data_IF_057989980983
#
_entry.id   IF_057989980983
#
_cell.length_a   1.000
_cell.length_b   1.000
_cell.length_c   1.000
_cell.angle_alpha   90.00
_cell.angle_beta   90.00
_cell.angle_gamma   90.00
#
_symmetry.space_group_name_H-M   'P 1'
#
loop_
_entity.id
_entity.type
_entity.pdbx_description
1 polymer ?
#
# COMPACT_ATOMS: atom_id res chain seq x y z
N UNK A 1 21.63 7.85 6.53
CA UNK A 1 20.32 7.72 7.04
C UNK A 1 19.28 7.23 6.44
N UNK A 2 18.84 6.27 6.45
CA UNK A 2 17.29 5.79 5.85
C UNK A 2 16.08 6.57 6.14
N UNK A 3 15.71 7.55 5.51
CA UNK A 3 14.71 8.35 5.00
C UNK A 3 13.42 7.55 5.21
N UNK A 4 12.86 8.18 6.52
CA UNK A 4 11.08 7.97 7.04
C UNK A 4 10.31 7.83 6.29
N UNK A 5 9.49 6.57 6.17
CA UNK A 5 8.51 6.19 5.47
C UNK A 5 7.07 6.46 6.11
N UNK A 6 6.04 7.42 6.04
CA UNK A 6 4.60 7.52 6.39
C UNK A 6 3.47 6.75 5.94
N UNK A 7 3.22 5.87 6.25
CA UNK A 7 1.90 4.97 5.48
C UNK A 7 0.61 5.66 6.24
N UNK A 8 -0.41 6.37 5.26
CA UNK A 8 -1.67 6.60 5.30
C UNK A 8 -2.62 6.13 5.14
N UNK A 9 -4.03 5.65 6.62
CA UNK A 9 -5.06 5.33 5.96
C UNK A 9 -5.69 4.09 6.73
N UNK A 10 -6.00 3.03 6.38
CA UNK A 10 -6.40 2.05 7.10
C UNK A 10 -6.13 0.47 7.95
N UNK A 11 -5.94 0.77 8.57
CA UNK A 11 -5.31 -0.55 9.60
C UNK A 11 -6.83 -1.61 9.99
N UNK A 12 -6.64 -2.82 9.53
CA UNK A 12 -7.80 -3.57 9.64
C UNK A 12 -8.07 -4.74 10.10
N UNK A 13 -8.93 -5.50 10.77
CA UNK A 13 -8.73 -6.98 11.32
C UNK A 13 -9.67 -7.80 9.93
N UNK A 14 -8.93 -8.49 9.45
CA UNK A 14 -9.61 -9.45 8.37
C UNK A 14 -9.50 -10.79 9.00
N UNK A 15 -10.90 -10.96 8.92
CA UNK A 15 -11.41 -12.57 9.29
C UNK A 15 -11.14 -13.37 8.24
N UNK A 16 -10.04 -14.10 8.48
CA UNK A 16 -9.93 -15.53 7.09
C UNK A 16 -10.17 -16.97 7.91
N UNK A 17 -11.27 -17.40 6.29
CA UNK A 17 -11.69 -18.40 6.65
C UNK A 17 -10.69 -19.28 7.32
N UNK A 18 -11.01 -20.10 8.79
CA UNK A 18 -10.10 -21.27 9.01
C UNK A 18 -10.82 -22.74 8.53
N UNK A 19 -11.88 -22.70 8.93
CA UNK A 19 -12.76 -23.56 8.58
C UNK A 19 -14.12 -23.08 8.95
N UNK A 20 -15.10 -24.13 8.38
CA UNK A 20 -17.03 -23.84 8.17
C UNK A 20 -17.09 -22.64 9.02
N UNK A 21 -16.74 -23.11 10.37
CA UNK A 21 -17.39 -22.23 11.69
C UNK A 21 -16.19 -21.71 12.64
N UNK A 22 -14.97 -21.35 12.07
CA UNK A 22 -14.49 -20.09 12.34
C UNK A 22 -13.49 -19.60 11.44
N UNK A 23 -13.48 -17.70 11.83
CA UNK A 23 -11.57 -16.98 11.13
C UNK A 23 -10.83 -16.96 11.97
N UNK A 24 -9.98 -16.60 11.33
CA UNK A 24 -8.57 -16.35 11.46
C UNK A 24 -8.65 -14.89 12.21
N UNK A 25 -8.14 -14.28 13.08
CA UNK A 25 -8.38 -12.74 13.41
C UNK A 25 -6.77 -12.66 12.85
N UNK A 26 -6.72 -12.13 11.63
CA UNK A 26 -5.52 -11.64 11.21
C UNK A 26 -4.99 -9.73 11.08
N UNK A 27 -4.29 -9.17 11.30
CA UNK A 27 -4.25 -7.96 11.20
C UNK A 27 -3.60 -7.25 9.37
N UNK A 28 -4.46 -6.60 9.15
CA UNK A 28 -4.33 -5.97 7.94
C UNK A 28 -4.50 -4.62 7.64
N UNK A 29 -5.29 -4.54 6.46
CA UNK A 29 -5.06 -2.86 5.95
C UNK A 29 -3.86 -2.33 4.86
N UNK A 30 -3.84 -1.97 3.94
CA UNK A 30 -2.40 -1.85 2.78
C UNK A 30 -1.50 -0.81 3.38
N UNK A 31 -1.80 0.03 3.57
CA UNK A 31 -1.17 0.72 4.53
C UNK A 31 -0.41 0.26 5.66
N UNK A 32 -1.30 -0.65 6.88
CA UNK A 32 -0.31 -1.16 7.43
C UNK A 32 0.29 -2.29 7.42
N UNK A 33 0.02 -3.25 5.95
CA UNK A 33 0.90 -4.39 5.49
C UNK A 33 2.16 -3.23 5.06
N UNK A 34 2.12 -2.12 4.32
CA UNK A 34 3.26 -1.73 3.75
C UNK A 34 4.75 -0.98 4.73
N UNK A 35 3.78 -0.72 6.23
CA UNK A 35 4.27 0.05 7.03
C UNK A 35 4.80 -1.27 7.77
N UNK A 36 4.16 -2.42 7.92
CA UNK A 36 5.25 -3.35 8.89
C UNK A 36 6.13 -4.34 7.43
N UNK A 37 6.05 -4.01 6.19
CA UNK A 37 6.94 -5.39 5.35
C UNK A 37 8.08 -4.05 5.56
N UNK A 38 8.10 -2.39 5.31
CA UNK A 38 9.53 -1.82 5.78
C UNK A 38 9.69 -1.74 7.23
N UNK A 39 9.36 -2.14 7.88
CA UNK A 39 9.64 -2.35 9.66
C UNK A 39 10.59 -3.64 9.24
N UNK A 40 10.15 -4.85 8.76
CA UNK A 40 10.64 -6.35 8.88
C UNK A 40 12.16 -6.10 7.76
N UNK A 41 11.77 -5.33 7.18
CA UNK A 41 13.29 -5.17 6.72
C UNK A 41 14.34 -4.22 7.05
N UNK A 42 14.10 -3.78 7.95
CA UNK A 42 14.73 -2.63 8.58
C UNK A 42 14.91 -1.02 8.52
N UNK A 43 13.50 -1.11 7.78
CA UNK A 43 13.39 0.41 7.09
C UNK A 43 12.42 1.50 8.71
N UNK A 44 12.63 2.72 8.43
CA UNK A 44 12.00 3.40 9.08
C UNK A 44 10.96 4.06 9.10
N UNK A 45 9.76 3.31 9.18
CA UNK A 45 8.02 3.26 8.63
C UNK A 45 7.65 3.87 9.87
N UNK A 46 6.69 4.54 10.12
CA UNK A 46 5.75 5.45 10.78
C UNK A 46 3.96 5.70 9.81
N UNK A 47 3.20 4.99 11.23
CA UNK A 47 1.52 4.94 11.06
C UNK A 47 0.99 6.49 10.93
N UNK A 48 -0.04 6.52 10.12
CA UNK A 48 -1.08 7.64 10.54
C UNK A 48 -2.12 7.46 10.71
N UNK A 49 -3.17 7.26 11.29
CA UNK A 49 -4.45 7.09 10.91
C UNK A 49 -4.90 6.79 12.26
N UNK A 50 -6.65 6.33 12.09
CA UNK A 50 -7.46 5.88 13.10
C UNK A 50 -7.97 4.92 13.12
N UNK A 51 -8.21 4.01 14.22
CA UNK A 51 -8.75 2.86 14.86
C UNK A 51 -9.69 3.57 15.94
N UNK A 52 -10.70 2.32 15.99
CA UNK A 52 -11.62 2.34 16.84
C UNK A 52 -11.53 2.44 18.42
N UNK A 53 -11.68 2.76 19.39
CA UNK A 53 -11.53 2.78 20.88
C UNK A 53 -12.11 1.27 21.21
N UNK A 54 -11.72 0.24 20.65
CA UNK A 54 -12.31 -1.04 20.33
C UNK A 54 -11.62 -1.94 20.80
N UNK A 55 -11.43 -3.60 21.11
CA UNK A 55 -10.53 -4.28 21.21
C UNK A 55 -10.01 -4.77 19.21
N UNK A 56 -10.36 -4.17 18.34
CA UNK A 56 -9.54 -4.43 17.11
C UNK A 56 -8.38 -3.50 16.90
N UNK A 57 -9.01 -2.32 17.15
CA UNK A 57 -8.14 -0.92 17.30
C UNK A 57 -7.17 -1.14 18.44
N UNK A 58 -7.26 -1.72 19.05
CA UNK A 58 -6.18 -1.80 20.56
C UNK A 58 -5.12 -3.43 19.95
N UNK A 59 -5.82 -4.37 19.56
CA UNK A 59 -5.23 -5.25 18.80
C UNK A 59 -4.18 -4.80 17.86
N UNK A 60 -4.85 -3.78 16.79
CA UNK A 60 -3.91 -3.41 15.59
C UNK A 60 -2.43 -2.25 16.36
N UNK A 61 -2.96 -1.86 17.33
CA UNK A 61 -1.85 -0.55 17.79
C UNK A 61 -0.83 -1.57 18.42
N UNK A 62 -0.85 -2.44 19.23
CA UNK A 62 0.19 -3.63 19.97
C UNK A 62 0.53 -4.42 18.49
N UNK A 63 0.05 -5.28 17.59
CA UNK A 63 0.88 -5.39 16.61
C UNK A 63 1.68 -4.51 15.89
N UNK A 64 1.34 -3.56 15.39
CA UNK A 64 2.58 -2.36 14.53
C UNK A 64 3.30 -2.18 15.65
N UNK A 65 2.86 -2.12 16.80
CA UNK A 65 3.90 -1.50 17.97
C UNK A 65 5.22 -2.62 17.68
N UNK A 66 4.36 -4.04 18.16
CA UNK A 66 5.35 -5.24 18.45
C UNK A 66 6.34 -5.43 16.83
N UNK A 67 5.66 -5.19 15.59
CA UNK A 67 6.80 -5.02 14.48
C UNK A 67 6.85 -3.37 13.84
N UNK A 68 7.51 -2.89 14.92
CA UNK A 68 8.44 -1.41 15.26
C UNK A 68 8.08 -0.78 14.25
N UNK A 69 6.54 -0.41 13.83
CA UNK A 69 6.15 0.75 13.39
C UNK A 69 6.04 1.56 14.08
N UNK A 70 6.24 3.00 14.07
CA UNK A 70 6.40 4.11 14.75
C UNK A 70 4.62 4.75 14.44
N UNK A 71 4.06 4.22 15.91
CA UNK A 71 2.96 4.56 15.67
C UNK A 71 2.18 5.80 16.68
N UNK A 72 2.96 6.91 16.90
CA UNK A 72 2.63 8.21 17.12
C UNK A 72 1.67 9.02 16.73
N UNK A 73 1.52 8.74 15.64
CA UNK A 73 0.16 8.91 14.56
C UNK A 73 -0.85 8.18 14.41
N UNK A 74 -0.56 6.96 15.32
CA UNK A 74 -1.99 6.79 15.19
C UNK A 74 -3.05 6.45 16.33
N UNK A 75 -4.16 7.43 16.57
CA UNK A 75 -5.31 7.29 17.22
C UNK A 75 -6.29 6.74 17.33
N UNK A 76 -6.88 7.38 18.75
CA UNK A 76 -8.31 5.93 18.84
C UNK A 76 -9.34 7.31 18.91
N UNK A 77 -10.05 6.43 17.73
CA UNK A 77 -11.58 7.28 17.28
C UNK A 77 -12.54 7.01 18.78
N UNK A 78 -13.35 7.76 19.03
CA UNK A 78 -13.99 7.06 20.56
C UNK A 78 -15.44 6.66 20.05
N UNK A 79 -16.24 7.12 19.17
CA UNK A 79 -17.35 7.13 18.05
C UNK A 79 -17.71 6.00 17.05
N UNK A 80 -16.40 5.78 16.55
CA UNK A 80 -16.50 4.84 15.16
C UNK A 80 -15.35 3.56 15.40
N UNK A 81 -15.61 2.25 14.85
CA UNK A 81 -15.16 1.16 15.37
C UNK A 81 -14.18 1.11 14.20
N UNK A 82 -13.14 0.28 14.51
CA UNK A 82 -11.91 -0.33 13.66
C UNK A 82 -12.75 -0.66 12.21
N UNK A 83 -12.18 -1.11 11.26
CA UNK A 83 -12.38 -1.67 9.77
C UNK A 83 -12.29 -3.09 10.16
N UNK A 84 -13.39 -4.13 9.99
CA UNK A 84 -13.45 -5.11 10.17
C UNK A 84 -13.64 -5.43 8.62
N UNK A 85 -12.53 -6.89 7.85
CA UNK A 85 -13.07 -7.21 6.33
C UNK A 85 -13.39 -9.11 7.15
N UNK A 86 -14.57 -8.88 6.36
CA UNK A 86 -14.85 -10.60 5.83
C UNK A 86 -14.12 -11.10 4.82
N UNK A 87 -13.19 -11.55 4.80
CA UNK A 87 -12.10 -12.33 3.03
C UNK A 87 -13.01 -13.91 2.95
N UNK A 88 -13.73 -14.27 1.75
CA UNK A 88 -14.34 -15.13 1.58
C UNK A 88 -13.11 -15.64 0.91
N UNK A 89 -13.32 -16.93 0.29
CA UNK A 89 -12.70 -17.88 -0.70
C UNK A 89 -13.58 -18.49 -1.52
N UNK A 90 -13.81 -18.58 -2.94
CA UNK A 90 -14.39 -19.46 -3.45
C UNK A 90 -14.38 -20.17 -3.76
N UNK A 91 -14.79 -21.17 -4.54
CA UNK A 91 -14.08 -22.30 -4.98
C UNK A 91 -13.14 -22.87 -5.81
N UNK A 92 -12.92 -21.13 -6.53
CA UNK A 92 -11.40 -21.55 -7.24
C UNK A 92 -10.56 -20.31 -7.03
N UNK A 93 -10.58 -20.47 -5.31
CA UNK A 93 -9.81 -19.47 -4.90
C UNK A 93 -9.70 -18.35 -4.91
N UNK A 94 -10.72 -17.24 -5.71
CA UNK A 94 -10.58 -16.39 -6.07
C UNK A 94 -11.19 -15.52 -4.41
N UNK A 95 -10.45 -14.09 -4.17
CA UNK A 95 -10.88 -13.68 -2.82
C UNK A 95 -12.05 -12.61 -3.05
N UNK A 96 -12.99 -12.73 -2.23
CA UNK A 96 -14.05 -11.56 -1.83
C UNK A 96 -13.68 -10.80 -0.29
N UNK A 97 -13.95 -9.53 -0.87
CA UNK A 97 -13.71 -8.35 1.02
C UNK A 97 -14.98 -8.18 0.84
N UNK A 98 -15.84 -8.54 1.78
CA UNK A 98 -16.38 -7.89 3.01
C UNK A 98 -16.47 -7.06 4.10
N UNK A 99 -16.64 -5.57 3.99
CA UNK A 99 -16.51 -4.56 4.84
C UNK A 99 -17.67 -4.39 5.61
N UNK A 100 -17.50 -5.07 7.10
CA UNK A 100 -18.42 -4.76 7.95
C UNK A 100 -18.86 -4.15 8.58
N UNK A 101 -18.01 -2.94 8.41
CA UNK A 101 -18.02 -1.92 9.39
C UNK A 101 -17.47 -0.43 8.39
N UNK A 102 -18.78 0.34 7.76
CA UNK A 102 -19.40 1.09 6.86
C UNK A 102 -19.46 2.66 7.34
N UNK A 103 -19.29 3.58 7.79
CA UNK A 103 -18.04 4.30 7.47
C UNK A 103 -16.71 3.66 9.23
N UNK A 104 -15.53 2.87 8.51
CA UNK A 104 -14.96 2.61 9.61
C UNK A 104 -14.12 3.96 10.23
N UNK A 105 -13.35 3.87 11.09
CA UNK A 105 -12.66 4.72 12.17
C UNK A 105 -11.59 5.68 11.65
N UNK A 106 -11.13 4.88 10.36
CA UNK A 106 -9.65 5.29 9.70
C UNK A 106 -10.19 6.26 8.49
N UNK A 107 -11.39 5.84 8.36
CA UNK A 107 -12.34 7.38 7.52
C UNK A 107 -12.71 8.75 7.79
N UNK A 108 -12.26 8.81 9.23
CA UNK A 108 -12.61 10.19 10.66
C UNK A 108 -10.84 10.83 10.58
N UNK A 109 -10.38 10.44 9.81
CA UNK A 109 -8.60 11.16 10.15
C UNK A 109 -9.03 12.55 9.74
N UNK A 110 -8.45 13.51 11.14
CA UNK A 110 -8.40 15.31 10.93
C UNK A 110 -7.09 15.76 10.71
N UNK A 111 -6.56 16.92 10.37
CA UNK A 111 -5.62 17.17 9.94
C UNK A 111 -4.61 17.76 11.53
N UNK A 112 -5.61 17.52 12.59
CA UNK A 112 -4.77 17.22 13.60
C UNK A 112 -4.09 16.22 14.06
N UNK A 113 -4.22 14.95 13.50
CA UNK A 113 -3.51 13.88 12.81
C UNK A 113 -2.50 13.44 12.47
N UNK A 114 -1.97 14.25 11.57
CA UNK A 114 -1.01 15.01 10.94
C UNK A 114 0.46 15.02 11.25
N UNK A 115 1.32 14.73 11.07
CA UNK A 115 3.05 14.55 11.62
C UNK A 115 3.40 15.89 11.14
N UNK A 116 4.04 17.03 11.35
CA UNK A 116 4.69 17.81 11.04
C UNK A 116 5.98 16.91 9.78
N UNK A 117 5.94 16.79 8.74
CA UNK A 117 6.68 16.20 7.35
C UNK A 117 8.01 16.90 7.29
N UNK A 118 9.15 16.11 6.87
CA UNK A 118 10.79 16.90 6.33
C UNK A 118 10.94 16.44 4.97
N UNK A 119 11.95 17.13 4.63
CA UNK A 119 12.31 16.92 3.17
C UNK A 119 13.02 15.48 3.61
N UNK A 120 12.88 15.38 2.57
CA UNK A 120 13.28 13.75 1.45
C UNK A 120 12.63 12.47 2.12
N UNK A 121 11.45 12.56 2.94
CA UNK A 121 10.60 11.46 3.37
C UNK A 121 9.60 11.21 2.13
N UNK A 122 9.07 10.08 2.92
CA UNK A 122 8.14 9.61 1.93
C UNK A 122 6.48 9.41 2.47
N UNK A 123 5.50 9.78 1.75
CA UNK A 123 3.94 8.91 2.35
C UNK A 123 3.49 8.69 0.82
N UNK A 124 3.30 7.50 2.01
CA UNK A 124 2.50 6.45 0.81
C UNK A 124 0.77 6.42 1.58
N UNK A 125 0.11 6.02 0.43
CA UNK A 125 -1.29 6.26 0.49
C UNK A 125 -2.34 5.67 -0.46
N UNK A 126 -3.40 5.43 -0.16
CA UNK A 126 -3.86 3.95 -1.02
C UNK A 126 -5.20 4.75 -1.47
N UNK A 127 -6.25 4.40 -2.10
CA UNK A 127 -7.59 5.58 -2.09
C UNK A 127 -8.74 5.13 -0.98
N UNK A 128 -8.68 3.87 -0.32
CA UNK A 128 -10.03 4.09 0.85
C UNK A 128 -9.81 5.02 1.81
N UNK A 129 -8.39 5.90 2.13
CA UNK A 129 -8.39 6.95 2.72
C UNK A 129 -9.08 8.25 1.86
N UNK A 130 -9.19 8.05 0.84
CA UNK A 130 -9.95 9.40 -0.30
C UNK A 130 -11.35 8.90 -0.27
N UNK A 131 -12.04 7.89 -0.05
CA UNK A 131 -13.09 7.39 0.22
C UNK A 131 -14.67 8.49 0.33
N UNK A 132 -13.91 9.15 1.92
CA UNK A 132 -14.99 9.49 2.39
C UNK A 132 -14.31 11.19 2.82
N UNK A 133 -15.27 12.22 3.28
CA UNK A 133 -14.84 12.85 4.39
C UNK A 133 -14.86 12.53 5.87
N UNK A 134 -14.02 13.21 6.87
CA UNK A 134 -13.06 14.29 6.55
C UNK A 134 -11.86 13.10 6.21
N UNK A 135 -11.30 11.83 5.77
CA UNK A 135 -10.16 11.49 5.42
C UNK A 135 -9.55 11.76 4.23
N UNK A 136 -10.55 12.22 3.21
CA UNK A 136 -10.41 12.58 1.88
C UNK A 136 -9.58 14.13 1.78
N UNK A 137 -9.95 14.95 2.60
CA UNK A 137 -9.55 16.07 2.74
C UNK A 137 -8.27 16.32 3.65
N UNK A 138 -7.91 15.63 4.19
CA UNK A 138 -6.75 15.79 5.31
C UNK A 138 -5.93 15.23 4.64
N UNK A 139 -6.26 13.61 3.97
CA UNK A 139 -5.11 13.02 3.00
C UNK A 139 -4.48 13.67 1.84
N UNK A 140 -5.42 14.49 1.38
CA UNK A 140 -4.82 15.70 0.39
C UNK A 140 -3.85 16.58 1.03
N UNK A 141 -4.55 17.36 2.21
CA UNK A 141 -3.59 17.96 3.02
C UNK A 141 -2.61 17.47 3.07
N UNK A 142 -2.13 16.26 3.53
CA UNK A 142 -0.95 15.07 3.89
C UNK A 142 0.06 15.45 2.34
N UNK A 143 -0.58 14.90 1.48
CA UNK A 143 -0.20 14.88 0.40
C UNK A 143 0.78 16.00 -0.45
N UNK A 144 -0.11 17.66 -0.19
CA UNK A 144 0.58 18.46 -0.02
C UNK A 144 1.23 19.28 0.79
N UNK A 145 1.22 18.90 2.10
CA UNK A 145 2.18 18.90 2.90
C UNK A 145 3.91 18.34 2.83
N UNK A 146 3.57 16.91 2.83
CA UNK A 146 5.31 16.51 2.48
C UNK A 146 5.95 17.38 0.97
N UNK A 147 5.17 17.09 0.33
CA UNK A 147 5.64 18.25 -0.94
C UNK A 147 6.08 19.63 -0.76
N UNK A 148 5.16 19.70 -0.02
CA UNK A 148 6.22 21.72 0.41
C UNK A 148 6.93 21.34 1.42
N UNK A 149 7.03 20.26 2.28
CA UNK A 149 8.08 20.10 3.05
C UNK A 149 9.43 19.57 2.21
N UNK A 150 9.18 18.54 1.07
CA UNK A 150 10.37 18.79 0.01
C UNK A 150 11.20 17.20 0.07
N UNK A 151 9.64 16.50 0.90
CA UNK A 151 9.17 14.74 0.28
C UNK A 151 8.66 14.22 -0.60
N UNK A 152 8.61 13.13 -0.53
CA UNK A 152 8.16 12.46 -1.74
C UNK A 152 6.56 12.08 -1.28
N UNK A 153 6.00 11.47 -2.45
CA UNK A 153 4.52 11.12 -2.46
C UNK A 153 4.46 9.34 -3.18
N UNK A 154 3.82 8.63 -2.53
CA UNK A 154 3.91 7.29 -3.28
C UNK A 154 2.23 7.39 -3.23
N UNK A 155 1.49 6.54 -4.19
CA UNK A 155 0.07 6.52 -4.27
C UNK A 155 -0.14 5.28 -5.14
N UNK A 156 -0.39 3.92 -4.47
CA UNK A 156 -1.24 3.03 -4.76
C UNK A 156 -2.62 3.15 -4.53
N UNK A 157 -3.38 2.96 -6.12
CA UNK A 157 -4.83 3.10 -5.99
C UNK A 157 -5.59 2.53 -4.70
N UNK A 158 -4.95 0.62 -5.47
CA UNK A 158 -5.60 -0.14 -4.70
C UNK A 158 -7.01 -0.34 -4.47
N UNK A 159 -7.35 -0.37 -5.70
CA UNK A 159 -9.08 0.38 -5.85
C UNK A 159 -9.77 -0.62 -4.93
N UNK A 160 -10.68 -0.42 -4.04
CA UNK A 160 -11.86 -1.01 -3.76
C UNK A 160 -13.30 -0.25 -3.78
N UNK A 161 -13.85 -0.33 -5.07
CA UNK A 161 -15.11 0.35 -4.98
C UNK A 161 -16.43 0.31 -4.40
N UNK A 162 -16.47 -0.56 -3.17
CA UNK A 162 -17.03 -1.03 -2.40
C UNK A 162 -17.46 -0.16 -1.12
N UNK A 163 -16.20 0.45 -1.08
CA UNK A 163 -15.69 1.80 0.08
C UNK A 163 -16.39 2.90 -0.25
N UNK A 164 -16.26 3.36 -1.61
CA UNK A 164 -17.67 4.10 -1.91
C UNK A 164 -18.95 4.43 -1.98
N UNK A 165 -19.52 5.19 -0.93
CA UNK A 165 -20.57 5.31 -0.85
C UNK A 165 -20.98 6.80 -1.87
N UNK A 166 -20.20 7.22 -2.36
CA UNK A 166 -20.41 7.93 -3.96
C UNK A 166 -19.44 7.32 -4.61
N UNK A 167 -19.93 6.62 -5.73
CA UNK A 167 -19.16 5.82 -6.85
C UNK A 167 -18.55 6.57 -7.63
N UNK A 168 -19.22 8.31 -7.87
CA UNK A 168 -19.31 8.84 -8.78
C UNK A 168 -17.66 9.95 -8.40
N UNK A 169 -17.67 9.89 -6.99
CA UNK A 169 -16.43 10.74 -6.43
C UNK A 169 -14.98 9.84 -6.52
N UNK A 170 -14.93 8.22 -6.85
CA UNK A 170 -13.41 7.75 -7.08
C UNK A 170 -12.89 8.63 -8.45
N UNK A 171 -13.21 8.37 -9.43
CA UNK A 171 -12.56 8.94 -10.50
C UNK A 171 -12.02 10.24 -10.24
N UNK A 172 -12.47 11.22 -9.28
CA UNK A 172 -12.09 12.55 -9.54
C UNK A 172 -11.25 12.80 -8.52
N UNK A 173 -11.08 11.47 -7.41
CA UNK A 173 -10.44 11.54 -6.19
C UNK A 173 -9.07 10.67 -6.51
N UNK A 174 -8.92 9.74 -7.89
CA UNK A 174 -8.03 9.25 -8.42
C UNK A 174 -6.95 9.80 -9.41
N UNK A 175 -7.62 10.98 -9.41
CA UNK A 175 -6.99 12.09 -10.65
C UNK A 175 -6.50 13.18 -9.71
N UNK A 176 -7.60 13.54 -8.91
CA UNK A 176 -6.79 14.30 -7.63
C UNK A 176 -5.03 14.04 -7.21
N UNK A 177 -5.33 12.49 -6.62
CA UNK A 177 -4.06 11.67 -5.99
C UNK A 177 -3.45 12.04 -7.06
N UNK A 178 -2.78 11.11 -8.21
CA UNK A 178 -2.44 10.86 -9.47
C UNK A 178 -1.18 12.29 -9.85
N UNK A 179 -1.84 13.92 -9.82
CA UNK A 179 -1.02 14.62 -10.09
C UNK A 179 -0.33 15.45 -8.78
N UNK A 180 -0.57 14.48 -7.57
CA UNK A 180 0.12 14.74 -5.99
C UNK A 180 1.20 13.69 -5.64
N UNK A 181 1.04 12.68 -6.58
CA UNK A 181 1.80 11.80 -6.49
C UNK A 181 3.17 11.94 -7.52
N UNK A 182 4.65 11.74 -6.56
CA UNK A 182 5.81 11.13 -7.66
C UNK A 182 5.83 9.50 -8.49
N UNK A 183 5.41 8.94 -6.99
CA UNK A 183 5.51 7.37 -7.31
C UNK A 183 4.55 6.86 -7.48
N UNK A 184 3.68 6.21 -8.60
CA UNK A 184 2.67 5.43 -8.79
C UNK A 184 2.72 3.91 -8.81
N UNK A 185 2.34 2.55 -8.25
CA UNK A 185 1.95 1.65 -8.38
C UNK A 185 0.95 1.07 -8.55
N UNK A 186 0.40 0.46 -9.79
CA UNK A 186 -0.82 0.14 -10.09
C UNK A 186 -0.80 -1.37 -10.43
N UNK A 187 -2.00 -2.33 -10.79
CA UNK A 187 -2.21 -3.74 -11.73
C UNK A 187 -2.39 -2.64 -13.00
N UNK A 188 -2.25 -4.00 -14.00
CA UNK A 188 -2.54 -3.96 -15.05
C UNK A 188 -4.45 -3.54 -15.43
N UNK A 189 -5.57 -4.11 -14.22
CA UNK A 189 -6.55 -3.83 -14.23
C UNK A 189 -6.92 -2.25 -13.67
N UNK A 190 -6.45 -1.69 -13.04
CA UNK A 190 -6.03 -0.60 -12.11
C UNK A 190 -5.27 0.74 -13.45
N UNK A 191 -4.72 -0.21 -13.90
CA UNK A 191 -4.11 1.00 -15.38
C UNK A 191 -5.28 0.88 -16.39
N UNK A 192 -5.75 0.00 -16.55
CA UNK A 192 -6.98 -0.20 -17.70
C UNK A 192 -8.10 0.65 -17.46
N UNK A 193 -8.95 0.67 -15.93
CA UNK A 193 -9.39 1.60 -15.26
C UNK A 193 -9.07 3.03 -15.39
N UNK A 194 -8.05 3.15 -14.61
CA UNK A 194 -8.44 4.77 -14.93
C UNK A 194 -7.56 5.37 -16.58
N UNK A 195 -7.23 4.85 -17.47
CA UNK A 195 -6.55 5.26 -18.69
C UNK A 195 -7.59 5.33 -19.51
N UNK A 196 -8.31 3.76 -19.36
CA UNK A 196 -9.79 3.43 -20.06
C UNK A 196 -9.20 3.03 -21.61
N UNK A 197 -7.83 2.31 -21.48
CA UNK A 197 -6.96 1.93 -22.69
C UNK A 197 -6.45 0.75 -22.16
N UNK A 198 -7.25 -0.65 -22.79
CA UNK A 198 -6.51 -2.08 -22.84
C UNK A 198 -5.30 -2.27 -22.99
N UNK A 199 -4.40 -1.46 -23.98
CA UNK A 199 -3.37 -2.22 -24.36
C UNK A 199 -2.06 -1.38 -23.31
N UNK A 200 -1.05 -2.15 -23.09
CA UNK A 200 -0.36 -1.92 -21.60
C UNK A 200 0.27 -0.59 -22.21
N UNK A 201 1.10 -0.76 -22.80
CA UNK A 201 2.36 0.57 -23.69
C UNK A 201 1.54 1.60 -23.46
N UNK A 202 0.47 1.79 -23.88
CA UNK A 202 -0.29 2.84 -24.51
C UNK A 202 -1.02 3.21 -23.33
N UNK A 203 -1.09 2.54 -22.37
CA UNK A 203 -1.83 2.76 -20.94
C UNK A 203 -0.31 3.72 -19.92
N UNK A 204 0.31 3.14 -19.75
CA UNK A 204 1.49 3.61 -19.38
C UNK A 204 2.04 4.90 -20.08
N UNK A 205 2.07 4.70 -21.23
CA UNK A 205 2.16 6.38 -21.72
C UNK A 205 1.55 7.45 -21.98
N UNK A 206 0.45 7.15 -21.45
CA UNK A 206 -0.90 7.76 -21.28
C UNK A 206 -0.82 8.39 -19.72
N UNK A 207 -0.76 7.54 -19.26
CA UNK A 207 -0.35 7.90 -17.92
C UNK A 207 0.90 8.73 -17.36
N UNK A 208 1.78 8.32 -18.14
CA UNK A 208 3.39 9.35 -17.56
C UNK A 208 2.79 10.41 -18.73
N UNK A 209 2.25 11.36 -19.49
CA UNK A 209 1.48 11.81 -20.29
C UNK A 209 0.80 13.13 -19.64
N UNK A 210 -0.01 12.07 -18.76
CA UNK A 210 -1.25 13.07 -18.24
C UNK A 210 -1.02 13.84 -17.13
N UNK A 211 0.04 12.93 -16.58
CA UNK A 211 0.51 13.18 -14.81
C UNK A 211 2.26 13.65 -14.84
N UNK A 212 2.15 14.34 -13.57
CA UNK A 212 3.02 14.46 -13.43
C UNK A 212 4.53 13.57 -12.68
N UNK A 213 4.11 12.39 -13.13
CA UNK A 213 4.61 11.21 -12.07
C UNK A 213 6.01 11.22 -12.78
N UNK A 214 7.28 10.76 -11.62
CA UNK A 214 8.43 10.48 -11.85
C UNK A 214 8.72 8.94 -12.15
N UNK A 215 7.89 8.46 -11.54
CA UNK A 215 7.70 6.56 -11.40
C UNK A 215 6.39 6.30 -11.98
N UNK A 216 6.24 5.34 -12.53
CA UNK A 216 5.31 4.37 -12.63
C UNK A 216 5.46 2.97 -12.62
N UNK A 217 4.81 2.29 -11.68
CA UNK A 217 5.00 0.70 -11.85
C UNK A 217 3.42 -0.01 -12.30
N UNK A 218 3.33 -1.04 -13.10
CA UNK A 218 2.47 -1.48 -13.44
C UNK A 218 3.16 -2.97 -13.28
N UNK A 219 2.41 -3.62 -12.02
CA UNK A 219 2.41 -4.78 -11.82
C UNK A 219 1.63 -5.85 -12.53
N UNK A 220 1.85 -7.08 -12.91
CA UNK A 220 1.48 -8.20 -13.79
C UNK A 220 1.46 -9.67 -13.05
N UNK A 221 0.79 -9.42 -11.61
CA UNK A 221 1.31 -10.86 -11.29
C UNK A 221 2.63 -11.42 -11.56
N UNK A 222 2.00 -13.31 -12.03
CA UNK A 222 3.83 -13.66 -11.79
C UNK A 222 4.60 -13.16 -13.58
N UNK A 223 3.38 -12.63 -14.41
CA UNK A 223 4.35 -11.65 -15.12
C UNK A 223 5.48 -10.74 -14.89
N UNK A 224 5.56 -10.49 -13.65
CA UNK A 224 6.33 -9.43 -12.95
C UNK A 224 6.01 -7.72 -13.30
N UNK A 225 6.98 -7.17 -13.63
CA UNK A 225 6.42 -5.57 -13.84
C UNK A 225 7.08 -4.56 -14.36
N UNK A 226 6.66 -4.02 -15.38
CA UNK A 226 6.69 -2.85 -16.23
C UNK A 226 7.03 -1.37 -15.15
N UNK A 227 8.27 -0.75 -15.36
CA UNK A 227 8.55 0.05 -14.39
C UNK A 227 8.86 1.35 -15.91
N UNK A 228 8.73 2.19 -15.60
CA UNK A 228 8.18 3.94 -16.59
C UNK A 228 9.48 4.94 -15.62
N UNK A 229 9.86 5.16 -15.57
CA UNK A 229 11.45 6.09 -14.50
C UNK A 229 11.15 7.49 -15.41
N UNK A 230 9.93 7.50 -15.93
CA UNK A 230 10.46 9.40 -16.85
C UNK A 230 11.16 9.50 -17.92
N UNK A 231 11.99 7.88 -18.02
CA UNK A 231 12.59 8.18 -19.95
C UNK A 231 12.38 7.14 -20.42
N UNK A 232 12.58 5.51 -20.02
CA UNK A 232 11.93 4.76 -20.73
C UNK A 232 11.05 3.52 -19.78
N UNK A 233 10.93 2.77 -20.44
CA UNK A 233 9.79 1.79 -19.69
C UNK A 233 10.81 0.16 -20.11
N UNK A 234 10.63 -0.79 -19.09
CA UNK A 234 11.59 -1.30 -18.30
C UNK A 234 10.89 -2.59 -17.79
N UNK A 235 10.93 -4.32 -18.46
CA UNK A 235 10.21 -5.12 -18.07
C UNK A 235 11.33 -5.87 -17.14
N UNK A 236 10.59 -6.38 -15.92
CA UNK A 236 11.38 -7.60 -14.99
C UNK A 236 10.64 -8.46 -14.42
N UNK A 237 10.80 -9.77 -15.06
CA UNK A 237 10.31 -10.77 -14.63
C UNK A 237 9.95 -11.22 -13.29
N UNK A 238 9.21 -11.69 -13.05
CA UNK A 238 8.79 -11.96 -11.27
C UNK A 238 9.48 -13.57 -11.42
N UNK A 239 9.84 -13.41 -9.47
CA UNK A 239 10.59 -14.72 -9.45
C UNK A 239 9.68 -16.04 -9.61
N UNK A 240 10.09 -17.16 -9.76
CA UNK A 240 8.55 -18.37 -9.73
C UNK A 240 8.26 -18.71 -8.35
N UNK A 241 7.43 -18.73 -8.36
CA UNK A 241 6.64 -19.21 -7.07
C UNK A 241 5.34 -19.85 -7.13
N UNK A 242 4.95 -20.71 -6.14
CA UNK A 242 3.52 -21.24 -6.08
C UNK A 242 2.87 -20.41 -4.90
N UNK A 243 1.75 -19.65 -5.40
CA UNK A 243 1.43 -18.79 -4.26
C UNK A 243 0.34 -19.71 -2.92
N UNK A 244 0.70 -19.77 -1.96
CA UNK A 244 -0.68 -20.31 -1.32
C UNK A 244 -1.75 -19.44 -0.95
N UNK A 245 -1.73 -18.43 -1.01
CA UNK A 245 -2.78 -16.54 -0.97
C UNK A 245 -1.95 -15.28 -1.68
N UNK A 246 -2.72 -14.74 -2.09
CA UNK A 246 -2.06 -13.62 -3.08
C UNK A 246 -2.60 -12.24 -2.12
N UNK A 247 -3.11 -12.80 -1.32
CA UNK A 247 -3.61 -11.47 -0.38
C UNK A 247 -2.48 -10.57 0.23
N UNK A 248 -2.45 -9.46 -0.25
CA UNK A 248 -0.93 -8.56 0.41
C UNK A 248 0.19 -8.77 -0.83
N UNK A 249 0.83 -9.48 -1.60
CA UNK A 249 1.49 -9.14 -1.96
C UNK A 249 1.47 -7.79 -3.17
N UNK A 250 0.41 -7.31 -3.39
CA UNK A 250 1.15 -5.64 -3.92
C UNK A 250 1.52 -4.84 -3.27
N UNK A 251 0.89 -4.80 -1.50
CA UNK A 251 1.32 -4.30 -0.61
C UNK A 251 3.04 -4.39 -0.11
N UNK A 252 2.97 -5.77 0.13
CA UNK A 252 4.62 -6.53 0.06
C UNK A 252 5.89 -5.76 -1.02
N UNK A 253 5.42 -6.00 -2.40
CA UNK A 253 5.80 -5.44 -3.21
C UNK A 253 6.07 -3.87 -2.62
N UNK A 254 5.49 -2.92 -2.34
CA UNK A 254 5.03 -1.43 -2.25
C UNK A 254 6.61 -1.31 -1.12
N UNK A 255 6.13 -2.19 0.09
CA UNK A 255 6.95 -2.11 1.19
C UNK A 255 8.62 -2.27 0.67
N UNK A 256 8.87 -3.48 -0.49
CA UNK A 256 10.02 -3.90 -0.34
C UNK A 256 11.08 -2.72 -1.61
N UNK A 257 9.73 -2.20 -2.58
CA UNK A 257 9.93 -0.41 -3.34
C UNK A 257 10.41 0.00 -2.25
N UNK A 258 9.68 0.39 -1.20
CA UNK A 258 9.49 2.12 -0.45
C UNK A 258 11.04 1.91 0.33
N UNK A 259 11.25 0.50 1.01
CA UNK A 259 12.38 0.47 1.74
C UNK A 259 13.76 0.48 1.17
N UNK A 260 13.88 0.39 -0.44
CA UNK A 260 14.80 0.39 -1.11
C UNK A 260 14.86 2.14 -1.79
N UNK A 261 13.86 2.44 -2.18
CA UNK A 261 13.90 3.92 -2.14
C UNK A 261 14.50 4.99 -1.15
N UNK A 262 13.93 4.60 -0.32
CA UNK A 262 14.11 5.60 1.30
C UNK A 262 15.42 4.96 1.92
N UNK A 263 15.88 4.00 1.40
CA UNK A 263 17.30 4.11 1.67
C UNK A 263 18.32 4.71 0.63
N UNK A 264 17.91 4.94 -0.53
CA UNK A 264 18.23 5.49 -1.97
C UNK A 264 18.59 6.96 -1.48
N UNK A 265 17.19 7.46 -0.72
CA UNK A 265 16.50 8.89 -0.62
C UNK A 265 16.83 9.63 -1.93
N UNK A 266 16.17 8.57 -3.41
CA UNK A 266 16.39 9.46 -4.35
C UNK A 266 15.73 8.09 -5.65
N UNK A 267 15.47 8.41 -6.84
CA UNK A 267 15.18 7.33 -7.42
C UNK A 267 16.18 6.64 -7.73
N UNK A 268 16.27 5.83 -8.50
CA UNK A 268 17.19 4.35 -8.73
C UNK A 268 18.00 5.05 -10.21
N UNK A 269 19.72 4.85 -9.61
CA UNK A 269 20.29 5.11 -11.49
C UNK A 269 19.89 4.02 -12.01
N UNK A 270 20.67 4.17 -13.31
CA UNK A 270 20.51 2.96 -14.50
C UNK A 270 20.67 1.10 -13.51
N UNK A 271 21.43 1.50 -13.29
CA UNK A 271 22.45 0.63 -12.73
C UNK A 271 21.81 0.08 -11.34
N UNK A 272 21.34 0.27 -10.75
CA UNK A 272 20.29 0.46 -9.62
C UNK A 272 19.28 -0.73 -9.28
N UNK A 273 18.42 -0.09 -10.50
CA UNK A 273 16.93 -0.87 -10.71
C UNK A 273 17.10 -2.20 -10.67
N UNK A 274 18.24 -3.06 -11.29
CA UNK A 274 17.58 -4.58 -11.59
C UNK A 274 17.56 -4.96 -9.75
N UNK A 275 18.48 -4.58 -8.91
CA UNK A 275 18.21 -4.87 -7.04
C UNK A 275 17.06 -4.20 -6.92
N UNK A 276 16.16 -3.19 -6.71
CA UNK A 276 15.44 -2.19 -6.17
C UNK A 276 14.12 -3.32 -6.65
N UNK A 277 14.16 -3.47 -7.78
CA UNK A 277 12.97 -4.17 -8.45
C UNK A 277 12.85 -5.68 -7.95
N UNK A 278 13.65 -6.12 -7.83
CA UNK A 278 14.60 -8.02 -7.03
C UNK A 278 14.06 -7.70 -5.76
N UNK A 279 14.35 -6.85 -5.24
CA UNK A 279 13.32 -6.41 -3.77
C UNK A 279 11.85 -6.74 -3.50
N UNK A 280 11.70 -5.50 -4.12
CA UNK A 280 9.99 -5.19 -4.48
C UNK A 280 9.21 -6.94 -4.56
N UNK A 281 9.80 -7.21 -6.01
CA UNK A 281 9.32 -8.53 -6.81
C UNK A 281 9.54 -9.74 -5.63
N UNK A 282 10.38 -9.69 -4.92
CA UNK A 282 11.07 -10.72 -3.91
C UNK A 282 9.93 -10.30 -2.52
N UNK A 283 9.56 -9.81 -2.30
CA UNK A 283 8.86 -8.97 -1.33
C UNK A 283 7.27 -9.72 -1.82
N UNK A 284 6.87 -9.46 -2.58
CA UNK A 284 5.66 -9.82 -2.86
C UNK A 284 5.54 -11.31 -3.31
N UNK A 285 6.84 -11.56 -3.43
CA UNK A 285 6.47 -13.46 -3.58
C UNK A 285 6.50 -13.93 -2.74
N UNK A 286 6.77 -13.45 -1.86
CA UNK A 286 7.34 -14.10 -0.40
C UNK A 286 5.74 -14.23 0.26
N UNK A 287 5.15 -13.22 0.14
CA UNK A 287 4.15 -12.84 1.31
C UNK A 287 3.05 -13.76 0.83
N UNK A 288 3.31 -14.28 -0.36
CA UNK A 288 2.04 -15.13 -0.98
C UNK A 288 2.15 -16.49 -0.64
N UNK A 289 3.33 -16.75 0.36
CA UNK A 289 3.93 -18.33 0.67
C UNK A 289 2.77 -18.42 1.90
N UNK A 290 2.06 -17.94 2.35
CA UNK A 290 1.19 -17.94 3.48
C UNK A 290 0.42 -16.99 3.84
N UNK A 291 -0.90 -17.95 4.38
CA UNK A 291 -2.46 -16.95 4.49
C UNK A 291 -2.33 -15.79 5.77
N UNK A 292 -2.95 -15.13 4.66
CA UNK A 292 -2.99 -13.36 5.27
C UNK A 292 -2.23 -12.28 5.04
N UNK A 293 -1.99 -10.82 5.15
CA UNK A 293 -1.57 -10.43 4.56
C UNK A 293 -0.24 -10.27 4.90
N UNK A 294 -0.31 -9.93 5.83
CA UNK A 294 0.95 -9.81 7.07
C UNK A 294 1.88 -10.78 7.63
N UNK A 295 1.74 -12.38 6.97
CA UNK A 295 2.09 -13.55 7.66
C UNK A 295 3.17 -13.69 7.04
N UNK A 296 3.92 -13.74 5.86
CA UNK A 296 5.04 -14.08 4.88
C UNK A 296 5.55 -12.68 4.58
N UNK A 297 5.62 -11.20 5.20
CA UNK A 297 6.47 -9.92 4.98
C UNK A 297 7.56 -10.73 5.26
N UNK A 298 8.46 -10.85 4.60
CA UNK A 298 9.97 -11.34 4.94
C UNK A 298 10.38 -10.35 5.99
N UNK A 299 11.18 -10.52 7.04
CA UNK A 299 12.34 -10.11 7.38
C UNK A 299 13.44 -9.97 6.35
N UNK A 300 14.31 -9.12 6.60
CA UNK A 300 15.63 -8.70 5.75
C UNK A 300 16.54 -9.87 5.51
N UNK A 301 16.78 -10.65 6.60
CA UNK A 301 17.77 -12.07 5.99
C UNK A 301 16.87 -13.25 5.00
N UNK A 302 15.37 -13.19 5.67
CA UNK A 302 14.52 -14.29 4.75
C UNK A 302 14.65 -13.61 3.27
N UNK A 303 14.64 -11.97 3.01
CA UNK A 303 14.51 -11.22 1.53
C UNK A 303 15.56 -11.82 1.27
N UNK A 304 17.21 -11.66 1.87
CA UNK A 304 18.40 -12.13 1.60
C UNK A 304 18.79 -13.38 0.68
N UNK A 305 17.71 -14.20 1.56
CA UNK A 305 18.39 -15.32 1.08
C UNK A 305 17.76 -16.34 0.19
N UNK A 306 16.41 -15.43 -0.24
CA UNK A 306 15.34 -15.40 -1.42
C UNK A 306 16.39 -14.84 -2.64
N UNK A 307 16.98 -13.96 -2.44
CA UNK A 307 17.79 -12.95 -3.08
C UNK A 307 18.98 -13.77 -4.14
N UNK A 308 19.51 -14.74 -2.95
CA UNK A 308 20.35 -15.43 -3.42
C UNK A 308 20.62 -16.70 -4.06
N UNK A 309 18.87 -17.40 -4.50
CA UNK A 309 18.56 -18.40 -5.51
C UNK A 309 18.84 -17.89 -6.36
#
# INVERSE_FOLDING_TARGET
MVNRVWVLGDAVVDLVPENSNSYLKCPGGAPANVAVGIARLGGNSAFIGRVGRDSFGAFLQQVLSEEQVDIGHMSQDPDHHTSTVVVDLDLMGERSFTFMVSPSADLFLQPEDLPDFKADEWLHVCSIALSQEPSRSTTFTAMENIKAAGGWVSFDPNIREDVWRQPEALRPCLQKALLLADVVKISLEELSFISNIGELESGIDWMMQRYPLRLLLVTLGGDGVCVHDGKQIRHFRAPSITPVDTTGAGDAFVAGLLAALAHLGALPQEAQWPAVIAQAQACGALATTAKGAMTALPHADELQDFLRR
#
